data_IF_547756040447
#
_entry.id   IF_547756040447
#
_cell.length_a   1.000
_cell.length_b   1.000
_cell.length_c   1.000
_cell.angle_alpha   90.00
_cell.angle_beta   90.00
_cell.angle_gamma   90.00
#
_symmetry.space_group_name_H-M   'P 1'
#
loop_
_entity.id
_entity.type
_entity.pdbx_description
1 polymer ?
#
# COMPACT_ATOMS: atom_id res chain seq x y z
N UNK A 1 -20.87 27.78 25.21
CA UNK A 1 -21.85 26.25 24.76
C UNK A 1 -22.25 25.48 25.83
N UNK A 2 -23.67 24.97 26.26
CA UNK A 2 -23.48 23.68 26.78
C UNK A 2 -23.41 22.51 26.04
N UNK A 3 -23.41 21.76 26.71
CA UNK A 3 -23.11 20.23 26.43
C UNK A 3 -24.25 19.80 25.42
N UNK A 4 -25.45 20.73 25.44
CA UNK A 4 -26.41 20.14 24.12
C UNK A 4 -26.07 20.45 22.72
N UNK A 5 -25.76 21.88 23.15
CA UNK A 5 -25.42 22.90 21.84
C UNK A 5 -23.77 22.07 20.92
N UNK A 6 -23.46 21.54 21.90
CA UNK A 6 -22.22 21.11 21.03
C UNK A 6 -22.71 19.49 20.52
N UNK A 7 -23.22 18.47 20.97
CA UNK A 7 -23.89 17.64 20.68
C UNK A 7 -25.02 17.91 19.48
N UNK A 8 -25.46 18.53 19.44
CA UNK A 8 -26.51 19.25 18.17
C UNK A 8 -25.46 19.79 16.82
N UNK A 9 -24.65 20.57 17.49
CA UNK A 9 -23.25 21.06 16.20
C UNK A 9 -22.89 19.40 15.85
N UNK A 10 -22.46 18.38 16.84
CA UNK A 10 -22.04 17.38 15.92
C UNK A 10 -22.85 16.53 15.15
N UNK A 11 -24.44 16.60 15.42
CA UNK A 11 -25.23 15.59 14.78
C UNK A 11 -24.92 16.52 13.20
N UNK A 12 -25.26 17.93 13.07
CA UNK A 12 -25.66 18.59 11.66
C UNK A 12 -24.21 18.17 11.46
N UNK A 13 -23.29 18.19 11.77
CA UNK A 13 -21.76 17.97 11.11
C UNK A 13 -21.97 16.27 10.72
N UNK A 14 -22.12 15.82 11.29
CA UNK A 14 -22.28 14.08 10.52
C UNK A 14 -23.05 14.12 9.75
N UNK A 15 -24.56 14.89 9.54
CA UNK A 15 -25.55 14.21 8.49
C UNK A 15 -24.98 15.34 7.04
N UNK A 16 -24.26 16.41 7.40
CA UNK A 16 -23.73 17.03 6.14
C UNK A 16 -22.54 16.22 5.81
N UNK A 17 -21.96 15.33 6.48
CA UNK A 17 -20.70 15.14 5.83
C UNK A 17 -21.50 13.07 5.26
N UNK A 18 -22.19 12.82 5.20
CA UNK A 18 -23.06 11.77 5.01
C UNK A 18 -24.23 12.26 3.66
N UNK A 19 -23.85 13.20 3.50
CA UNK A 19 -24.68 13.68 2.50
C UNK A 19 -23.82 14.37 1.19
N UNK A 20 -22.39 14.47 1.37
CA UNK A 20 -21.34 14.78 0.98
C UNK A 20 -20.32 13.77 0.55
N UNK A 21 -20.43 12.86 1.14
CA UNK A 21 -19.52 11.28 0.61
C UNK A 21 -20.85 10.43 -0.02
N UNK A 22 -20.53 10.10 -1.52
CA UNK A 22 -20.93 9.10 -1.85
C UNK A 22 -20.55 7.42 -1.50
N UNK A 23 -20.84 6.84 -0.38
CA UNK A 23 -20.64 5.66 -0.17
C UNK A 23 -20.68 5.03 -0.45
N UNK A 24 -19.80 4.69 -2.05
CA UNK A 24 -20.07 3.39 -2.42
C UNK A 24 -18.61 2.62 -1.03
N UNK A 25 -19.13 1.95 -0.47
CA UNK A 25 -18.79 0.87 0.61
C UNK A 25 -17.41 1.11 0.60
N UNK A 26 -16.90 1.69 1.44
CA UNK A 26 -15.16 1.08 2.09
C UNK A 26 -15.65 0.92 3.72
N UNK A 27 -15.71 -0.57 3.41
CA UNK A 27 -15.61 -1.32 4.72
C UNK A 27 -14.48 -0.72 5.74
N UNK A 28 -14.91 0.10 6.67
CA UNK A 28 -13.53 0.50 7.61
C UNK A 28 -13.39 -0.70 8.38
N UNK A 29 -13.25 -2.12 8.70
CA UNK A 29 -12.63 -3.06 9.22
C UNK A 29 -11.27 -2.91 9.41
N UNK A 30 -10.98 -2.51 10.54
CA UNK A 30 -9.45 -2.67 11.53
C UNK A 30 -9.27 -4.12 11.76
N UNK A 31 -8.52 -4.41 10.62
CA UNK A 31 -8.12 -5.79 10.52
C UNK A 31 -7.44 -5.91 9.18
N UNK A 32 -6.19 -6.74 9.58
CA UNK A 32 -4.43 -6.58 9.00
C UNK A 32 -4.84 -6.97 7.60
N UNK A 33 -4.65 -5.81 6.11
CA UNK A 33 -5.11 -5.90 5.08
C UNK A 33 -4.93 -6.96 4.57
N UNK A 34 -5.59 -7.57 4.53
CA UNK A 34 -6.37 -8.84 3.10
C UNK A 34 -7.24 -8.58 2.58
N UNK A 35 -7.01 -7.26 1.59
CA UNK A 35 -8.05 -6.84 0.75
C UNK A 35 -8.35 -7.55 -0.54
N UNK A 36 -9.24 -8.43 -0.13
CA UNK A 36 -9.49 -9.44 -1.68
C UNK A 36 -10.69 -8.23 -2.32
N UNK A 37 -9.23 -7.58 -2.75
CA UNK A 37 -9.87 -6.93 -4.41
C UNK A 37 -9.46 -8.43 -5.35
N UNK A 38 -10.53 -8.56 -6.02
CA UNK A 38 -9.60 -9.53 -7.02
C UNK A 38 -8.50 -8.59 -7.87
N UNK A 39 -7.51 -9.11 -7.19
CA UNK A 39 -6.47 -8.42 -7.44
C UNK A 39 -5.48 -9.44 -8.29
N UNK A 40 -5.49 -8.79 -9.70
CA UNK A 40 -4.47 -9.38 -10.75
C UNK A 40 -3.25 -9.57 -9.94
N UNK A 41 -3.27 -10.83 -10.20
CA UNK A 41 -2.35 -12.04 -10.03
C UNK A 41 -0.82 -11.12 -9.46
N UNK A 42 -0.64 -10.76 -8.28
CA UNK A 42 0.49 -9.65 -8.21
C UNK A 42 1.67 -10.00 -8.85
N UNK A 43 1.98 -9.16 -10.09
CA UNK A 43 3.34 -9.28 -10.76
C UNK A 43 4.86 -9.38 -9.40
N UNK A 44 5.09 -10.20 -9.42
CA UNK A 44 6.21 -10.31 -8.18
C UNK A 44 7.84 -10.60 -9.03
N UNK A 45 8.98 -9.75 -8.99
CA UNK A 45 9.81 -9.95 -9.98
C UNK A 45 10.82 -10.13 -8.92
N UNK A 46 12.06 -10.89 -9.79
CA UNK A 46 13.18 -11.02 -8.91
C UNK A 46 14.28 -9.76 -8.45
N UNK A 47 15.24 -9.62 -8.15
CA UNK A 47 15.96 -8.78 -8.00
C UNK A 47 16.59 -8.24 -9.65
N UNK A 48 17.03 -9.44 -10.02
CA UNK A 48 17.58 -9.42 -11.41
C UNK A 48 16.40 -8.68 -12.62
N UNK A 49 15.51 -9.32 -12.19
CA UNK A 49 14.35 -8.85 -13.33
C UNK A 49 13.54 -7.76 -13.10
N UNK A 50 14.13 -6.77 -11.79
CA UNK A 50 14.12 -5.90 -11.58
C UNK A 50 14.91 -4.74 -12.56
N UNK A 51 16.17 -5.05 -12.09
CA UNK A 51 16.80 -4.36 -12.73
C UNK A 51 17.19 -4.73 -14.76
N UNK A 52 16.69 -5.85 -15.10
CA UNK A 52 16.46 -5.51 -16.92
C UNK A 52 15.01 -5.16 -17.10
N UNK A 53 13.74 -4.62 -15.84
CA UNK A 53 12.67 -4.09 -16.41
C UNK A 53 12.98 -2.33 -16.42
N UNK A 54 13.58 -2.01 -15.39
CA UNK A 54 14.16 -0.68 -14.45
C UNK A 54 15.86 -0.56 -15.05
N UNK A 55 15.92 0.43 -16.04
CA UNK A 55 17.30 0.59 -16.76
C UNK A 55 17.16 1.68 -15.30
N UNK A 56 18.93 1.81 -15.37
CA UNK A 56 19.59 2.89 -14.36
C UNK A 56 19.09 2.61 -12.94
N UNK A 57 18.90 1.14 -12.41
CA UNK A 57 18.86 0.70 -11.07
C UNK A 57 19.48 -0.53 -10.95
N UNK A 58 20.31 -0.19 -9.72
CA UNK A 58 21.09 -1.59 -9.80
C UNK A 58 20.68 -2.07 -8.80
N UNK A 59 21.06 -3.32 -8.46
CA UNK A 59 20.34 -4.57 -7.48
C UNK A 59 21.02 -4.67 -5.84
N UNK A 60 22.00 -3.44 -6.14
CA UNK A 60 22.73 -2.84 -4.60
C UNK A 60 21.09 -2.11 -4.07
N UNK A 61 20.78 -0.89 -5.04
CA UNK A 61 20.16 -0.65 -4.75
C UNK A 61 18.45 -0.97 -4.76
N UNK A 62 18.01 -1.97 -5.38
CA UNK A 62 16.79 -2.77 -5.26
C UNK A 62 17.00 -2.91 -3.84
N UNK A 63 18.26 -4.25 -3.44
CA UNK A 63 17.84 -4.59 -1.79
C UNK A 63 17.80 -3.66 -0.45
N UNK A 64 18.69 -2.47 -0.89
CA UNK A 64 18.48 -1.39 -0.11
C UNK A 64 17.02 -1.03 0.17
N UNK A 65 16.44 -0.50 -0.89
CA UNK A 65 15.17 -0.34 -0.81
C UNK A 65 13.83 -1.24 -0.27
N UNK A 66 14.51 -2.44 -0.62
CA UNK A 66 13.24 -4.06 0.55
C UNK A 66 14.05 -3.63 1.78
N UNK A 67 15.58 -3.78 2.33
CA UNK A 67 15.42 -3.41 3.65
C UNK A 67 15.45 -2.23 4.25
N UNK A 68 15.11 -1.17 4.13
CA UNK A 68 14.35 0.08 4.38
C UNK A 68 12.89 -0.21 4.27
N UNK A 69 12.26 -0.96 3.70
CA UNK A 69 10.67 -1.14 3.48
C UNK A 69 10.17 0.07 2.79
N UNK A 70 10.63 0.47 2.19
CA UNK A 70 10.24 1.23 1.15
C UNK A 70 9.58 0.86 -0.34
N UNK A 71 9.79 -0.47 -0.51
CA UNK A 71 9.06 -1.02 -1.23
C UNK A 71 8.29 -2.49 -0.81
N UNK A 72 7.32 -2.88 -1.45
CA UNK A 72 6.47 -4.70 -0.62
C UNK A 72 7.48 -5.71 -1.19
N UNK A 73 8.06 -6.03 -0.23
CA UNK A 73 9.04 -7.50 -0.93
C UNK A 73 8.66 -8.20 0.30
N UNK A 74 8.82 -9.70 -0.21
CA UNK A 74 8.93 -11.01 0.30
C UNK A 74 10.27 -11.94 -0.27
N UNK A 75 10.70 -12.62 1.19
CA UNK A 75 11.66 -13.32 1.21
C UNK A 75 11.51 -14.90 0.75
N UNK A 76 11.51 -15.06 -0.10
CA UNK A 76 11.52 -16.42 -0.84
C UNK A 76 12.54 -17.46 -0.25
N UNK A 77 12.47 -17.96 1.24
CA UNK A 77 13.74 -18.99 1.24
C UNK A 77 13.99 -18.73 3.01
N UNK A 78 14.41 -19.61 3.32
CA UNK A 78 14.64 -19.60 4.98
C UNK A 78 15.97 -19.28 4.65
N UNK A 79 17.00 -18.16 4.98
CA UNK A 79 18.11 -17.26 5.45
C UNK A 79 18.07 -16.09 4.64
N UNK A 80 19.12 -15.33 5.41
CA UNK A 80 19.88 -14.13 4.86
C UNK A 80 20.44 -13.92 3.18
N UNK A 81 20.10 -15.23 2.73
CA UNK A 81 20.46 -14.95 1.54
C UNK A 81 19.67 -15.82 0.21
N UNK A 82 18.48 -16.00 0.97
CA UNK A 82 17.13 -16.20 0.44
C UNK A 82 17.01 -15.24 -0.53
N UNK A 83 16.00 -15.83 -1.68
CA UNK A 83 15.39 -15.02 -3.12
C UNK A 83 14.59 -13.69 -2.44
N UNK A 84 14.74 -12.29 -2.67
CA UNK A 84 14.41 -11.57 -2.20
C UNK A 84 13.05 -11.29 -3.66
N UNK A 85 11.86 -11.57 -3.31
CA UNK A 85 10.33 -11.10 -4.48
C UNK A 85 10.38 -9.65 -4.26
N UNK A 86 10.11 -9.00 -5.08
CA UNK A 86 9.51 -7.84 -4.74
C UNK A 86 8.27 -7.59 -5.74
N UNK A 87 7.21 -6.60 -5.29
CA UNK A 87 5.78 -6.42 -5.85
C UNK A 87 6.22 -5.32 -7.04
N UNK A 88 5.96 -5.15 -8.77
CA UNK A 88 6.14 -4.63 -9.51
C UNK A 88 5.52 -3.15 -9.36
N UNK A 89 4.34 -3.38 -8.85
CA UNK A 89 3.52 -2.32 -8.66
C UNK A 89 3.84 -1.42 -7.66
N UNK A 90 4.61 -1.66 -6.61
CA UNK A 90 5.62 -1.00 -5.14
C UNK A 90 6.61 -0.41 -5.66
N UNK A 91 7.47 -0.76 -6.30
CA UNK A 91 8.38 -0.66 -7.36
C UNK A 91 8.29 0.83 -7.65
N UNK A 92 7.07 0.13 -8.89
CA UNK A 92 6.75 1.82 -10.12
C UNK A 92 6.02 2.90 -9.00
N UNK A 93 5.30 2.72 -8.04
CA UNK A 93 5.11 3.71 -7.06
C UNK A 93 6.21 4.77 -6.98
N UNK A 94 6.86 3.92 -6.11
CA UNK A 94 8.40 4.17 -5.41
C UNK A 94 9.09 4.93 -6.44
N UNK A 95 9.36 4.58 -7.15
CA UNK A 95 10.01 5.38 -8.82
C UNK A 95 9.22 6.62 -9.62
N UNK A 96 7.76 6.90 -9.24
CA UNK A 96 6.93 7.95 -9.25
C UNK A 96 6.44 7.19 -10.98
N UNK A 97 6.51 6.31 -11.36
CA UNK A 97 5.62 5.60 -12.73
C UNK A 97 4.23 6.17 -12.34
N UNK A 98 4.14 5.50 -11.73
CA UNK A 98 2.16 5.29 -10.61
C UNK A 98 1.97 5.84 -9.66
#
# INVERSE_FOLDING_TARGET
>A
MTKEQKTEFMCKLMALIDEYIDVADVDVEHVPSVTTTEKAPAEMLTVKECTQQFEGISEHTIRQLAARGEIISVRAGAGKNGKILINKASLMKRLGFI
#
